data_IF_930010692089
#
_entry.id   IF_930010692089
#
_cell.length_a   1.000
_cell.length_b   1.000
_cell.length_c   1.000
_cell.angle_alpha   90.00
_cell.angle_beta   90.00
_cell.angle_gamma   90.00
#
_symmetry.space_group_name_H-M   'P 1'
#
loop_
_entity.id
_entity.type
_entity.pdbx_description
1 polymer ?
#
# COMPACT_ATOMS: atom_id res chain seq x y z
N UNK A 1 31.39 -38.62 -17.47
CA UNK A 1 30.00 -38.78 -17.65
C UNK A 1 29.60 -37.79 -18.59
N UNK A 2 29.13 -37.70 -19.91
CA UNK A 2 29.14 -36.58 -20.57
C UNK A 2 27.35 -36.62 -20.75
N UNK A 3 27.29 -35.46 -20.39
CA UNK A 3 25.78 -34.64 -20.79
C UNK A 3 25.67 -34.51 -21.70
N UNK A 4 24.62 -35.38 -22.07
CA UNK A 4 23.84 -34.99 -23.58
C UNK A 4 23.59 -33.31 -23.38
N UNK A 5 24.40 -32.48 -24.59
CA UNK A 5 24.03 -31.10 -24.63
C UNK A 5 22.31 -30.64 -24.94
N UNK A 6 21.56 -31.45 -24.77
CA UNK A 6 20.46 -31.09 -25.12
C UNK A 6 19.99 -31.40 -23.43
N UNK A 7 20.69 -32.38 -22.53
CA UNK A 7 20.37 -32.21 -21.09
C UNK A 7 20.95 -30.84 -20.41
N UNK A 8 21.90 -30.75 -21.26
CA UNK A 8 22.64 -29.71 -20.41
C UNK A 8 21.66 -28.20 -20.58
N UNK A 9 21.61 -27.85 -21.75
CA UNK A 9 20.60 -26.45 -22.41
C UNK A 9 19.10 -27.02 -21.68
N UNK A 10 18.44 -27.67 -21.40
CA UNK A 10 17.32 -28.01 -20.48
C UNK A 10 17.34 -27.32 -18.91
N UNK A 11 18.72 -27.94 -18.57
CA UNK A 11 18.69 -27.49 -17.15
C UNK A 11 18.96 -26.42 -16.99
N UNK A 12 19.85 -25.51 -18.12
CA UNK A 12 20.15 -24.15 -18.52
C UNK A 12 18.90 -23.22 -18.34
N UNK A 13 18.41 -23.63 -19.35
CA UNK A 13 16.82 -23.04 -19.19
C UNK A 13 15.97 -22.57 -17.98
N UNK A 14 16.04 -23.73 -17.29
CA UNK A 14 14.99 -24.48 -16.34
C UNK A 14 15.82 -23.05 -14.79
N UNK A 15 17.26 -23.39 -15.07
CA UNK A 15 17.96 -21.80 -13.84
C UNK A 15 17.53 -20.52 -14.37
N UNK A 16 17.82 -20.67 -15.81
CA UNK A 16 17.43 -18.83 -16.44
C UNK A 16 15.98 -18.07 -15.86
N UNK A 17 14.95 -19.39 -15.61
CA UNK A 17 14.09 -18.87 -15.60
C UNK A 17 13.32 -19.04 -13.90
N UNK A 18 14.09 -19.84 -13.24
CA UNK A 18 14.39 -19.69 -11.80
C UNK A 18 15.12 -18.40 -11.37
N UNK A 19 15.86 -17.88 -11.86
CA UNK A 19 16.65 -16.71 -11.62
C UNK A 19 16.48 -15.59 -11.89
N UNK A 20 15.17 -15.81 -12.95
CA UNK A 20 14.21 -14.52 -13.37
C UNK A 20 13.03 -14.29 -12.67
N UNK A 21 12.27 -15.20 -11.69
CA UNK A 21 11.24 -15.34 -10.95
C UNK A 21 11.80 -14.70 -9.86
N UNK A 22 13.24 -15.24 -9.40
CA UNK A 22 13.91 -14.46 -7.98
C UNK A 22 14.00 -13.10 -8.00
N UNK A 23 14.70 -12.96 -9.05
CA UNK A 23 14.87 -11.50 -9.38
C UNK A 23 13.88 -10.57 -9.22
N UNK A 24 12.30 -11.13 -9.97
CA UNK A 24 10.83 -10.24 -10.22
C UNK A 24 10.99 -10.46 -8.39
N UNK A 25 10.77 -11.32 -8.04
CA UNK A 25 10.27 -10.94 -6.66
C UNK A 25 11.28 -10.37 -5.60
N UNK A 26 12.52 -10.27 -5.69
CA UNK A 26 13.34 -9.11 -4.90
C UNK A 26 13.07 -8.03 -5.19
N UNK A 27 12.09 -7.49 -6.11
CA UNK A 27 12.02 -6.43 -6.81
C UNK A 27 10.52 -5.92 -6.11
N UNK A 28 9.32 -6.77 -6.49
CA UNK A 28 8.36 -6.44 -5.74
C UNK A 28 8.32 -6.20 -4.07
N UNK A 29 9.14 -7.30 -3.62
CA UNK A 29 9.53 -7.72 -2.01
C UNK A 29 10.31 -5.87 -1.27
N UNK A 30 11.04 -5.36 -2.39
CA UNK A 30 11.64 -3.93 -2.39
C UNK A 30 10.58 -2.82 -2.49
N UNK A 31 9.67 -2.88 -3.53
CA UNK A 31 8.67 -2.06 -3.16
C UNK A 31 7.85 -2.24 -2.44
N UNK A 32 7.15 -3.11 -1.98
CA UNK A 32 6.12 -3.42 -0.92
C UNK A 32 7.03 -2.95 0.60
N UNK A 33 8.24 -3.15 0.93
CA UNK A 33 8.88 -2.75 1.79
C UNK A 33 8.91 -0.83 1.91
N UNK A 34 9.31 -0.74 0.63
CA UNK A 34 9.34 1.02 0.15
C UNK A 34 8.01 1.82 0.58
N UNK A 35 6.92 1.12 0.05
CA UNK A 35 5.53 1.50 0.33
C UNK A 35 5.22 1.41 1.81
N UNK A 36 5.67 -0.04 2.54
CA UNK A 36 5.36 -0.18 4.06
C UNK A 36 6.14 1.25 5.26
N UNK A 37 7.04 1.94 4.91
CA UNK A 37 7.71 3.03 4.94
C UNK A 37 7.33 4.48 4.97
N UNK A 38 6.47 4.21 3.88
CA UNK A 38 6.77 5.71 2.87
C UNK A 38 5.70 6.65 3.83
N UNK A 39 4.85 7.07 4.57
CA UNK A 39 3.99 7.23 5.47
C UNK A 39 4.04 7.14 6.92
N UNK A 40 4.94 6.09 6.99
CA UNK A 40 4.83 5.99 8.56
C UNK A 40 5.12 4.12 8.67
N UNK A 41 5.18 3.68 9.73
CA UNK A 41 5.62 2.16 10.43
C UNK A 41 4.37 1.99 10.34
N UNK A 42 4.39 0.29 9.88
CA UNK A 42 2.92 -0.50 10.48
C UNK A 42 2.37 -0.40 11.61
N UNK A 43 3.46 -0.20 12.90
CA UNK A 43 2.82 -0.34 14.35
C UNK A 43 2.57 0.88 14.52
N UNK A 44 3.03 2.30 13.98
CA UNK A 44 2.33 3.71 14.31
C UNK A 44 0.50 3.81 13.52
N UNK A 45 0.51 2.85 12.19
CA UNK A 45 -0.70 2.93 11.51
C UNK A 45 -1.91 2.13 12.62
N UNK A 46 -1.28 0.82 13.62
CA UNK A 46 -1.99 0.12 14.15
C UNK A 46 -2.54 0.84 15.03
N UNK A 47 -1.75 2.07 15.85
CA UNK A 47 -1.88 2.78 17.41
C UNK A 47 -2.71 3.83 16.99
N UNK A 48 -2.44 4.58 15.80
CA UNK A 48 -3.24 5.77 15.32
C UNK A 48 -4.94 4.77 14.97
N UNK A 49 -4.94 4.02 14.63
CA UNK A 49 -6.47 3.21 14.32
C UNK A 49 -7.42 3.20 16.20
N UNK A 50 -5.90 2.70 17.07
CA UNK A 50 -6.69 2.26 18.26
C UNK A 50 -6.82 3.54 18.63
N UNK A 51 -6.19 4.63 18.54
CA UNK A 51 -5.85 5.95 19.47
C UNK A 51 -7.48 6.64 18.51
N UNK A 52 -8.24 6.39 17.29
CA UNK A 52 -9.22 6.44 16.90
C UNK A 52 -10.32 5.81 17.37
N UNK A 53 -10.73 4.67 17.41
CA UNK A 53 -11.28 3.76 17.88
C UNK A 53 -11.70 3.92 19.76
N UNK A 54 -10.64 4.42 20.30
CA UNK A 54 -10.92 5.28 21.81
C UNK A 54 -11.65 6.29 21.82
N UNK A 55 -11.09 7.37 21.14
CA UNK A 55 -11.70 8.73 21.18
C UNK A 55 -13.11 8.42 20.12
N UNK A 56 -13.45 7.49 19.53
CA UNK A 56 -15.23 7.57 19.08
C UNK A 56 -15.87 6.90 19.93
N UNK A 57 -15.14 5.79 20.78
CA UNK A 57 -15.95 4.92 22.13
C UNK A 57 -16.26 6.10 22.98
N UNK A 58 -15.55 7.00 23.21
CA UNK A 58 -15.41 8.16 24.55
C UNK A 58 -16.00 9.45 23.56
N UNK A 59 -16.52 9.67 23.63
CA UNK A 59 -17.23 10.78 23.32
C UNK A 59 -17.17 11.77 24.18
N UNK A 60 -16.32 12.96 23.44
CA UNK A 60 -15.50 14.47 24.36
C UNK A 60 -14.25 13.91 24.67
N UNK A 61 -13.28 13.05 24.39
CA UNK A 61 -12.19 12.70 24.89
C UNK A 61 -11.14 13.27 23.89
N UNK A 62 -11.62 13.71 22.92
CA UNK A 62 -10.75 14.35 21.47
C UNK A 62 -11.85 14.91 20.92
N UNK A 63 -11.00 16.00 19.98
CA UNK A 63 -12.01 16.79 18.81
C UNK A 63 -12.11 16.10 17.64
N UNK A 64 -12.52 16.27 17.29
CA UNK A 64 -13.19 15.42 16.38
C UNK A 64 -12.16 15.56 15.18
N UNK A 65 -11.63 16.88 14.55
CA UNK A 65 -10.67 17.33 13.73
C UNK A 65 -9.18 16.21 13.65
N UNK A 66 -9.05 15.61 15.17
CA UNK A 66 -7.90 15.04 15.59
C UNK A 66 -8.30 13.50 14.94
N UNK A 67 -9.42 13.25 15.58
CA UNK A 67 -9.73 11.63 14.91
C UNK A 67 -9.85 11.87 13.63
N UNK A 68 -10.14 13.06 13.06
CA UNK A 68 -10.01 12.77 11.18
C UNK A 68 -8.88 12.58 10.80
N UNK A 69 -8.09 13.25 11.11
CA UNK A 69 -6.30 13.45 10.59
C UNK A 69 -5.91 11.83 10.86
N UNK A 70 -6.23 11.46 12.15
CA UNK A 70 -5.65 9.74 12.73
C UNK A 70 -6.45 9.08 11.65
N UNK A 71 -7.75 8.78 11.26
CA UNK A 71 -8.17 7.97 10.05
C UNK A 71 -7.50 8.81 8.52
N UNK A 72 -7.41 10.07 8.36
CA UNK A 72 -6.39 10.68 6.73
C UNK A 72 -5.11 9.67 6.93
N UNK A 73 -4.58 9.95 8.12
CA UNK A 73 -2.94 9.18 8.59
C UNK A 73 -3.21 7.34 7.34
N UNK A 74 -4.41 7.08 8.32
CA UNK A 74 -4.42 5.24 8.42
C UNK A 74 -4.60 5.24 6.62
N UNK A 75 -5.32 6.06 5.95
CA UNK A 75 -5.80 5.68 4.59
C UNK A 75 -4.53 5.84 3.53
N UNK A 76 -3.98 6.97 4.14
CA UNK A 76 -3.15 7.03 2.96
C UNK A 76 -2.18 6.20 3.52
N UNK A 77 -1.62 5.36 4.37
CA UNK A 77 -0.87 4.95 4.49
C UNK A 77 -1.19 3.38 4.10
N UNK A 78 -2.45 3.26 4.17
CA UNK A 78 -3.26 1.71 3.39
C UNK A 78 -3.17 2.02 1.92
N UNK A 79 -3.55 3.13 1.24
CA UNK A 79 -3.70 3.64 0.19
C UNK A 79 -1.99 3.64 -0.55
N UNK A 80 -0.49 3.87 0.11
CA UNK A 80 0.24 3.23 -0.46
C UNK A 80 0.76 2.03 -0.20
N UNK A 81 0.09 0.81 0.32
CA UNK A 81 0.05 -0.21 -0.43
C UNK A 81 -0.72 -0.72 -1.37
N UNK A 82 -1.62 -0.10 -1.86
CA UNK A 82 -2.35 -0.66 -3.03
C UNK A 82 -1.55 -0.86 -4.02
N UNK A 83 -0.44 -0.63 -4.73
CA UNK A 83 -0.53 -0.69 -5.71
C UNK A 83 0.68 -1.74 -6.01
N UNK A 84 1.84 -2.17 -4.87
CA UNK A 84 2.16 -3.42 -4.94
C UNK A 84 1.33 -4.54 -4.47
N UNK A 85 0.34 -4.20 -3.46
CA UNK A 85 -0.76 -5.48 -3.31
C UNK A 85 -1.72 -6.10 -4.51
N UNK A 86 -1.99 -5.32 -5.25
CA UNK A 86 -2.90 -5.44 -6.24
C UNK A 86 -2.42 -5.75 -7.85
N UNK A 87 -1.14 -5.77 -7.59
CA UNK A 87 -0.39 -6.29 -9.42
C UNK A 87 -0.85 -7.22 -10.07
N UNK A 88 -1.36 -8.70 -8.91
CA UNK A 88 -1.58 -9.70 -9.67
C UNK A 88 -3.49 -9.61 -9.54
N UNK A 89 -4.42 -8.17 -9.07
CA UNK A 89 -5.78 -8.37 -9.40
C UNK A 89 -5.79 -8.00 -11.29
N UNK A 90 -7.10 -8.71 -11.32
CA UNK A 90 -7.36 -8.66 -12.58
C UNK A 90 -7.88 -7.38 -13.22
N UNK A 91 -7.73 -6.42 -14.08
CA UNK A 91 -7.59 -5.41 -14.01
C UNK A 91 -9.11 -4.95 -14.20
N UNK A 92 -10.02 -5.48 -14.80
CA UNK A 92 -11.26 -4.73 -14.34
C UNK A 92 -11.64 -5.02 -13.10
N UNK A 93 -11.34 -5.49 -12.22
CA UNK A 93 -11.63 -5.78 -10.52
C UNK A 93 -10.64 -4.52 -10.13
N UNK A 94 -9.75 -4.35 -10.37
CA UNK A 94 -8.96 -3.45 -10.00
C UNK A 94 -9.41 -1.81 -10.10
N UNK A 95 -9.65 -1.58 -11.72
CA UNK A 95 -10.20 -0.53 -11.99
C UNK A 95 -11.63 0.13 -11.63
N UNK A 96 -12.08 -1.11 -10.93
CA UNK A 96 -14.10 -0.84 -10.20
C UNK A 96 -13.66 -0.35 -9.32
N UNK A 97 -12.54 -0.78 -8.23
CA UNK A 97 -12.00 -0.58 -6.73
C UNK A 97 -11.65 1.13 -7.05
N UNK A 98 -10.81 0.86 -7.45
CA UNK A 98 -9.79 2.61 -8.19
C UNK A 98 -11.05 3.45 -7.98
N UNK A 99 -11.98 3.10 -9.14
CA UNK A 99 -12.99 4.14 -9.51
C UNK A 99 -14.18 4.45 -7.83
N UNK A 100 -14.16 3.64 -7.83
CA UNK A 100 -14.89 3.63 -6.24
C UNK A 100 -14.36 4.27 -4.65
N UNK A 101 -13.12 4.23 -4.97
CA UNK A 101 -11.96 4.84 -4.08
C UNK A 101 -12.26 6.55 -4.67
N UNK A 102 -12.11 6.73 -6.02
CA UNK A 102 -11.89 8.10 -6.73
C UNK A 102 -13.17 9.08 -6.13
N UNK A 103 -14.31 8.58 -6.12
CA UNK A 103 -15.67 8.81 -6.08
C UNK A 103 -16.10 9.08 -4.45
N UNK A 104 -15.08 8.41 -3.76
CA UNK A 104 -15.29 8.87 -1.96
C UNK A 104 -13.67 9.30 -2.13
N UNK A 105 -13.16 10.28 -1.95
CA UNK A 105 -11.41 10.77 -2.44
C UNK A 105 -11.86 10.87 -0.59
N UNK A 106 -10.16 10.69 -0.76
CA UNK A 106 -9.75 10.59 0.50
C UNK A 106 -10.20 12.31 1.62
N UNK A 107 -10.01 13.65 0.53
CA UNK A 107 -10.51 14.97 1.23
C UNK A 107 -11.75 15.24 1.27
N UNK A 108 -12.74 14.71 0.33
CA UNK A 108 -14.23 14.78 0.92
C UNK A 108 -14.71 13.89 2.12
N UNK A 109 -13.92 12.55 2.40
CA UNK A 109 -14.00 11.48 3.26
C UNK A 109 -13.54 12.43 4.72
N UNK A 110 -12.67 13.47 5.19
CA UNK A 110 -11.45 13.58 5.97
C UNK A 110 -11.42 15.23 6.14
N UNK A 111 -12.33 15.79 5.14
CA UNK A 111 -12.18 17.65 5.43
C UNK A 111 -11.22 18.01 5.14
N UNK A 112 -10.43 17.23 4.53
CA UNK A 112 -8.49 17.99 4.26
C UNK A 112 -8.72 18.52 3.17
N UNK A 113 -9.23 20.10 3.10
CA UNK A 113 -8.87 21.13 2.06
C UNK A 113 -7.64 21.78 2.76
N UNK A 114 -6.32 21.54 2.56
CA UNK A 114 -5.46 22.16 2.31
C UNK A 114 -6.01 23.94 1.98
N UNK A 115 -6.04 24.36 3.57
CA UNK A 115 -5.57 25.87 3.27
C UNK A 115 -4.15 26.30 3.01
N UNK A 116 -4.15 26.36 1.94
CA UNK A 116 -3.27 27.02 1.18
C UNK A 116 -2.47 28.24 1.96
N UNK A 117 -1.27 28.61 3.00
CA UNK A 117 -1.50 29.80 3.07
C UNK A 117 -1.52 31.14 2.12
N UNK A 118 -2.55 31.63 2.23
CA UNK A 118 -2.67 33.06 1.63
C UNK A 118 -1.49 33.96 2.09
N UNK A 119 -0.26 33.77 2.09
CA UNK A 119 0.73 34.82 2.39
C UNK A 119 -0.11 36.67 1.81
N UNK A 120 -0.76 37.06 2.54
CA UNK A 120 -0.86 38.51 2.54
C UNK A 120 0.12 39.39 3.21
#
# INVERSE_FOLDING_TARGET
MIVSKKKYDFLLDRYEQAASRADLLERQLAELNGAMEKHGTPYKCILECREAAMAISTPGSEQVWLTLERLAFIDRWVSALLPPLTRRMPDRERLMWEDMLKTRSADHAYGMVHDQPHHS
#
